data_IF_577246162533
#
_entry.id   IF_577246162533
#
_cell.length_a   1.000
_cell.length_b   1.000
_cell.length_c   1.000
_cell.angle_alpha   90.00
_cell.angle_beta   90.00
_cell.angle_gamma   90.00
#
_symmetry.space_group_name_H-M   'P 1'
#
loop_
_entity.id
_entity.type
_entity.pdbx_description
1 polymer ?
#
# COMPACT_ATOMS: atom_id res chain seq x y z
N UNK A 1 -40.52 -33.18 33.32
CA UNK A 1 -38.92 -32.95 34.34
C UNK A 1 -37.82 -32.97 32.91
N UNK A 2 -38.12 -34.21 32.12
CA UNK A 2 -36.85 -34.19 31.31
C UNK A 2 -37.13 -33.65 30.14
N UNK A 3 -39.05 -32.76 29.44
CA UNK A 3 -39.05 -31.78 28.43
C UNK A 3 -37.56 -30.71 28.57
N UNK A 4 -38.03 -30.06 30.34
CA UNK A 4 -37.39 -28.91 30.59
C UNK A 4 -35.75 -29.09 30.58
N UNK A 5 -35.49 -30.03 30.65
CA UNK A 5 -33.79 -30.75 30.89
C UNK A 5 -33.15 -30.34 29.23
N UNK A 6 -34.14 -30.85 28.37
CA UNK A 6 -33.91 -30.44 26.72
C UNK A 6 -33.71 -29.29 26.16
N UNK A 7 -34.56 -28.56 26.97
CA UNK A 7 -34.73 -26.97 26.79
C UNK A 7 -33.35 -26.08 27.06
N UNK A 8 -33.31 -26.72 28.62
CA UNK A 8 -32.33 -25.84 28.80
C UNK A 8 -30.79 -26.26 28.25
N UNK A 9 -30.40 -27.49 27.91
CA UNK A 9 -29.15 -27.77 27.09
C UNK A 9 -29.46 -26.96 25.63
N UNK A 10 -30.56 -27.57 24.43
CA UNK A 10 -31.11 -26.40 23.74
C UNK A 10 -30.33 -24.63 23.90
N UNK A 11 -31.10 -24.03 24.97
CA UNK A 11 -30.42 -22.84 25.08
C UNK A 11 -29.01 -22.31 25.46
N UNK A 12 -28.38 -23.39 26.04
CA UNK A 12 -26.63 -23.54 26.28
C UNK A 12 -25.78 -23.43 25.11
N UNK A 13 -26.33 -24.25 24.08
CA UNK A 13 -25.69 -24.22 22.94
C UNK A 13 -25.61 -22.84 21.72
N UNK A 14 -26.92 -22.02 22.10
CA UNK A 14 -26.94 -20.58 21.55
C UNK A 14 -25.84 -19.78 22.49
N UNK A 15 -25.63 -19.53 23.14
CA UNK A 15 -24.90 -18.91 24.22
C UNK A 15 -23.58 -18.85 23.56
N UNK A 16 -22.74 -19.37 22.47
CA UNK A 16 -21.54 -19.73 22.56
C UNK A 16 -20.53 -18.70 21.09
N UNK A 17 -21.54 -17.76 20.85
CA UNK A 17 -21.00 -16.98 19.54
C UNK A 17 -19.77 -15.63 19.32
N UNK A 18 -19.76 -15.61 20.62
CA UNK A 18 -18.96 -14.06 20.76
C UNK A 18 -17.76 -14.43 21.60
N UNK A 19 -17.49 -15.44 21.85
CA UNK A 19 -15.78 -15.55 22.37
C UNK A 19 -15.40 -16.16 20.86
N UNK A 20 -15.38 -16.20 19.66
CA UNK A 20 -14.76 -16.59 18.51
C UNK A 20 -14.56 -14.54 17.66
N UNK A 21 -15.04 -13.86 18.16
CA UNK A 21 -14.98 -12.75 17.28
C UNK A 21 -13.92 -11.53 18.24
N UNK A 22 -13.12 -12.16 19.03
CA UNK A 22 -11.70 -11.46 19.61
C UNK A 22 -11.05 -10.95 18.05
N UNK A 23 -11.20 -9.83 18.00
CA UNK A 23 -10.24 -9.05 16.70
C UNK A 23 -8.66 -9.39 17.31
N UNK A 24 -7.58 -9.90 16.89
CA UNK A 24 -6.53 -10.33 17.23
C UNK A 24 -5.98 -8.51 18.05
N UNK A 25 -5.19 -8.83 19.11
CA UNK A 25 -4.97 -7.43 19.55
C UNK A 25 -3.46 -7.05 19.03
N UNK A 26 -2.97 -7.18 18.12
CA UNK A 26 -1.43 -7.47 17.43
C UNK A 26 -1.64 -6.84 15.89
N UNK A 27 -3.17 -7.01 15.59
CA UNK A 27 -3.08 -6.32 14.11
C UNK A 27 -4.10 -5.09 14.44
N UNK A 28 -3.89 -4.52 13.64
CA UNK A 28 -5.00 -2.70 13.48
C UNK A 28 -5.94 -3.16 12.62
N UNK A 29 -7.13 -3.18 13.26
CA UNK A 29 -8.25 -3.16 12.64
C UNK A 29 -8.65 -2.20 11.37
N UNK A 30 -9.33 -2.24 10.40
CA UNK A 30 -9.89 -0.86 9.37
C UNK A 30 -10.40 0.13 10.24
N UNK A 31 -11.60 -0.43 11.21
CA UNK A 31 -12.02 0.92 12.25
C UNK A 31 -10.84 2.02 12.66
N UNK A 32 -9.96 0.84 13.09
CA UNK A 32 -9.01 1.58 13.97
C UNK A 32 -7.44 2.34 13.22
N UNK A 33 -7.43 2.09 12.23
CA UNK A 33 -7.02 3.23 10.94
C UNK A 33 -7.47 4.13 10.60
N UNK A 34 -8.70 4.54 10.42
CA UNK A 34 -9.53 5.22 10.16
C UNK A 34 -10.38 5.75 10.84
N UNK A 35 -10.19 5.89 12.22
CA UNK A 35 -10.87 6.78 13.49
C UNK A 35 -9.62 7.33 13.86
N UNK A 36 -8.28 6.96 13.26
CA UNK A 36 -7.49 7.87 14.49
C UNK A 36 -6.84 8.77 12.87
N UNK A 37 -6.80 10.13 13.10
CA UNK A 37 -5.52 10.77 12.15
C UNK A 37 -4.32 10.60 12.13
N UNK A 38 -3.59 10.11 13.23
CA UNK A 38 -2.02 10.07 13.20
C UNK A 38 -2.31 8.80 12.14
N UNK A 39 -2.69 7.52 12.04
CA UNK A 39 -3.22 6.70 11.25
C UNK A 39 -3.41 6.62 10.10
N UNK A 40 -4.39 7.56 9.99
CA UNK A 40 -4.81 8.29 8.25
C UNK A 40 -3.49 8.78 7.63
N UNK A 41 -2.54 9.78 8.14
CA UNK A 41 -1.73 10.07 7.66
C UNK A 41 -0.51 9.23 7.26
N UNK A 42 -0.51 8.12 8.86
CA UNK A 42 0.71 7.10 7.82
C UNK A 42 0.74 6.40 7.00
N UNK A 43 -0.94 6.01 6.74
CA UNK A 43 -1.72 5.61 5.40
C UNK A 43 -1.16 6.17 4.37
N UNK A 44 -1.25 7.48 4.29
CA UNK A 44 -0.87 8.14 2.88
C UNK A 44 0.57 8.41 2.83
N UNK A 45 1.46 8.46 3.91
CA UNK A 45 2.96 8.52 3.98
C UNK A 45 3.17 6.99 2.98
N UNK A 46 2.44 6.00 3.21
CA UNK A 46 2.40 4.27 2.76
C UNK A 46 2.01 4.76 1.30
N UNK A 47 1.48 5.47 0.94
CA UNK A 47 1.50 5.35 -0.29
C UNK A 47 2.60 6.29 -1.01
N UNK A 48 3.26 7.59 -0.28
CA UNK A 48 4.57 8.39 -0.57
C UNK A 48 5.71 7.33 -0.79
N UNK A 49 5.89 5.98 0.11
CA UNK A 49 7.01 5.52 0.17
C UNK A 49 7.26 4.71 -0.67
N UNK A 50 6.22 4.32 -1.84
CA UNK A 50 6.70 4.05 -3.75
C UNK A 50 7.50 4.69 -4.79
N UNK A 51 7.13 6.21 -4.12
CA UNK A 51 8.14 7.08 -5.21
C UNK A 51 9.48 6.47 -5.55
N UNK A 52 9.49 6.38 -6.76
CA UNK A 52 11.18 6.47 -6.93
C UNK A 52 12.24 7.35 -6.36
N UNK A 53 13.02 7.08 -5.54
CA UNK A 53 14.25 7.69 -5.01
C UNK A 53 15.25 7.66 -6.27
N UNK A 54 16.11 8.92 -6.20
CA UNK A 54 17.00 9.74 -7.29
C UNK A 54 18.29 8.94 -6.47
N UNK A 55 18.12 7.95 -6.99
CA UNK A 55 19.52 6.98 -6.07
C UNK A 55 20.29 6.03 -7.34
N UNK A 56 21.79 7.14 -7.12
CA UNK A 56 22.73 6.55 -8.39
C UNK A 56 22.44 5.16 -8.41
N UNK A 57 22.55 3.99 -7.16
CA UNK A 57 22.98 2.65 -7.88
C UNK A 57 21.34 1.39 -7.31
N UNK A 58 20.36 2.18 -6.89
CA UNK A 58 19.44 0.99 -6.37
C UNK A 58 18.54 0.61 -7.27
N UNK A 59 17.99 1.70 -7.60
CA UNK A 59 16.02 1.34 -8.36
C UNK A 59 16.01 2.53 -9.29
N UNK A 60 16.77 3.48 -9.72
CA UNK A 60 16.62 4.45 -10.67
C UNK A 60 17.59 4.17 -11.67
N UNK A 61 17.19 3.84 -12.91
CA UNK A 61 17.89 3.86 -14.13
C UNK A 61 18.50 5.27 -14.96
N UNK A 62 17.50 6.27 -14.32
CA UNK A 62 17.68 7.55 -15.15
C UNK A 62 18.82 8.25 -15.27
N UNK A 63 19.28 8.08 -14.14
CA UNK A 63 21.04 9.07 -13.72
C UNK A 63 22.08 7.92 -14.08
N UNK A 64 21.93 6.96 -14.10
CA UNK A 64 22.94 5.32 -14.77
C UNK A 64 23.12 5.20 -15.60
N UNK A 65 22.15 5.38 -16.37
CA UNK A 65 22.49 5.14 -17.82
C UNK A 65 21.88 6.57 -18.82
N UNK A 66 21.77 7.84 -18.30
CA UNK A 66 22.12 8.71 -19.37
C UNK A 66 23.32 8.88 -19.63
N UNK A 67 23.63 10.07 -20.50
CA UNK A 67 24.91 10.52 -20.69
C UNK A 67 25.94 11.00 -19.60
N UNK A 68 25.32 11.82 -18.63
CA UNK A 68 25.59 12.24 -17.41
C UNK A 68 26.34 11.32 -16.23
N UNK A 69 26.30 10.18 -16.45
CA UNK A 69 26.91 9.54 -15.11
C UNK A 69 26.64 8.14 -15.71
N UNK A 70 28.19 7.21 -15.94
CA UNK A 70 28.10 5.74 -16.19
C UNK A 70 28.52 4.61 -14.86
N UNK A 71 27.76 3.81 -14.85
CA UNK A 71 28.00 3.16 -13.66
C UNK A 71 29.12 1.95 -13.36
N UNK A 72 29.83 1.80 -13.08
CA UNK A 72 31.16 0.61 -13.41
C UNK A 72 31.23 -0.46 -12.94
N UNK A 73 30.08 -0.59 -11.94
CA UNK A 73 29.95 -1.48 -11.35
C UNK A 73 29.21 -2.64 -11.98
N UNK A 74 29.51 -3.51 -12.01
CA UNK A 74 27.97 -5.09 -12.43
C UNK A 74 27.66 -5.73 -11.82
N UNK A 75 27.18 -5.36 -10.66
CA UNK A 75 26.52 -5.62 -9.63
C UNK A 75 24.97 -4.96 -9.51
N UNK A 76 25.44 -3.52 -10.66
CA UNK A 76 23.63 -3.17 -10.77
C UNK A 76 23.30 -3.15 -12.20
N UNK A 77 22.28 -3.28 -12.48
CA UNK A 77 21.16 -3.58 -13.51
C UNK A 77 21.67 -2.54 -14.55
N UNK A 78 21.76 -1.35 -14.30
CA UNK A 78 22.25 -0.20 -15.05
C UNK A 78 23.32 -0.47 -16.00
N UNK A 79 24.57 -1.03 -15.44
CA UNK A 79 25.75 -2.01 -16.13
C UNK A 79 25.71 -2.54 -17.52
N UNK A 80 24.63 -3.42 -17.60
CA UNK A 80 24.22 -4.04 -18.47
C UNK A 80 23.74 -3.14 -19.55
N UNK A 81 22.69 -2.19 -19.23
CA UNK A 81 21.87 -1.35 -20.13
C UNK A 81 22.91 -0.91 -20.63
N UNK A 82 23.95 0.14 -19.92
CA UNK A 82 25.49 0.50 -20.69
C UNK A 82 25.95 -0.19 -21.77
N UNK A 83 25.61 -1.66 -21.61
CA UNK A 83 26.58 -2.45 -22.12
C UNK A 83 25.93 -2.91 -23.58
N UNK A 84 24.84 -2.38 -23.68
CA UNK A 84 23.52 -3.27 -24.50
C UNK A 84 23.62 -4.32 -24.39
N UNK A 85 23.82 -5.33 -23.73
CA UNK A 85 23.46 -6.33 -23.21
C UNK A 85 22.54 -6.40 -22.43
N UNK A 86 21.01 -6.51 -22.83
CA UNK A 86 19.97 -6.44 -22.49
C UNK A 86 18.56 -7.01 -23.12
N UNK A 87 18.19 -7.80 -22.96
CA UNK A 87 16.82 -8.65 -23.35
C UNK A 87 15.29 -8.65 -22.71
N UNK A 88 14.37 -9.12 -23.72
CA UNK A 88 13.08 -8.42 -23.30
C UNK A 88 12.77 -9.37 -21.59
N UNK A 89 13.47 -10.41 -22.01
CA UNK A 89 13.48 -11.62 -20.67
C UNK A 89 14.01 -10.65 -19.67
N UNK A 90 15.25 -9.79 -19.35
CA UNK A 90 15.84 -8.84 -18.40
C UNK A 90 14.62 -7.87 -17.89
N UNK A 91 14.75 -8.35 -16.74
CA UNK A 91 13.70 -7.03 -16.34
C UNK A 91 14.90 -6.16 -15.52
N UNK A 92 15.64 -5.18 -15.93
CA UNK A 92 15.89 -4.22 -14.76
C UNK A 92 15.22 -3.45 -14.07
N UNK A 93 13.72 -2.70 -14.65
CA UNK A 93 13.23 -2.21 -13.44
C UNK A 93 11.85 -2.47 -13.29
N UNK A 94 11.60 -3.52 -12.54
CA UNK A 94 10.28 -4.23 -12.32
C UNK A 94 9.91 -3.35 -11.04
N UNK A 95 9.12 -2.27 -11.46
CA UNK A 95 7.81 -1.37 -10.53
C UNK A 95 6.34 -1.60 -10.36
N UNK A 96 5.92 -2.68 -11.58
CA UNK A 96 4.65 -3.29 -12.15
C UNK A 96 4.13 -3.59 -10.75
N UNK A 97 4.48 -4.14 -10.21
CA UNK A 97 4.02 -5.01 -8.57
C UNK A 97 3.20 -3.45 -7.46
N UNK A 98 4.92 -2.96 -7.40
CA UNK A 98 4.91 -2.38 -5.99
C UNK A 98 3.75 -0.78 -7.17
N UNK A 99 3.38 -0.26 -8.29
CA UNK A 99 2.98 0.49 -8.42
C UNK A 99 1.79 0.45 -8.09
N UNK A 100 1.22 -0.88 -8.98
CA UNK A 100 -0.38 -1.34 -8.44
C UNK A 100 -1.00 -1.40 -7.04
N UNK A 101 0.02 -2.54 -6.32
CA UNK A 101 -0.29 -2.34 -5.03
C UNK A 101 -0.41 -1.05 -4.68
N UNK A 102 0.49 0.48 -4.60
CA UNK A 102 0.26 1.33 -4.52
C UNK A 102 -1.37 2.48 -4.82
N UNK A 103 -1.38 2.08 -6.08
CA UNK A 103 -2.67 2.86 -6.67
C UNK A 103 -3.91 1.88 -5.95
N UNK A 104 -3.81 0.52 -5.69
CA UNK A 104 -4.97 -0.01 -4.80
C UNK A 104 -5.15 0.79 -3.50
N UNK A 105 -3.80 1.23 -2.72
CA UNK A 105 -3.68 1.58 -1.28
C UNK A 105 -4.45 3.17 -1.45
N UNK A 106 -4.17 3.90 -2.97
CA UNK A 106 -4.84 4.97 -2.80
C UNK A 106 -6.44 4.98 -3.38
N UNK A 107 -6.61 3.69 -3.59
CA UNK A 107 -8.51 4.01 -4.01
C UNK A 107 -9.02 3.49 -2.27
N UNK A 108 -8.29 2.60 -1.46
CA UNK A 108 -8.13 2.51 -0.37
C UNK A 108 -8.76 3.52 0.77
N UNK A 109 -7.60 4.27 0.13
CA UNK A 109 -7.74 5.75 0.98
C UNK A 109 -8.98 6.99 0.83
N UNK A 110 -8.84 7.00 -0.68
CA UNK A 110 -10.01 7.71 -1.02
C UNK A 110 -11.55 6.91 -0.69
N UNK A 111 -11.92 5.99 -0.06
CA UNK A 111 -13.16 5.06 -0.06
C UNK A 111 -13.38 5.58 1.98
N UNK A 112 -12.42 5.81 2.20
CA UNK A 112 -12.38 5.51 3.52
C UNK A 112 -11.91 6.88 4.35
N UNK A 113 -11.07 7.49 3.69
CA UNK A 113 -10.83 8.99 4.45
C UNK A 113 -11.60 9.71 5.17
N UNK A 114 -12.86 9.99 4.49
CA UNK A 114 -13.92 10.82 5.03
C UNK A 114 -14.84 9.92 6.21
N UNK A 115 -14.83 8.58 6.66
CA UNK A 115 -14.46 8.07 7.82
C UNK A 115 -14.10 9.04 8.79
N UNK A 116 -12.67 9.22 8.90
CA UNK A 116 -12.19 10.19 10.33
C UNK A 116 -12.31 11.20 11.03
N UNK A 117 -13.45 10.80 11.98
CA UNK A 117 -13.97 12.04 12.28
C UNK A 117 -12.97 13.25 13.15
N UNK A 118 -12.00 13.23 13.51
CA UNK A 118 -10.98 13.71 13.90
C UNK A 118 -10.07 14.56 13.23
N UNK A 119 -10.58 14.53 11.96
CA UNK A 119 -10.35 15.50 10.63
C UNK A 119 -11.06 16.36 10.07
N UNK A 120 -10.59 17.57 9.57
CA UNK A 120 -11.56 18.53 9.21
C UNK A 120 -11.32 18.68 7.52
N UNK A 121 -12.68 18.97 7.23
CA UNK A 121 -13.01 18.22 5.62
C UNK A 121 -12.05 19.16 4.59
N UNK A 122 -11.45 20.49 5.09
CA UNK A 122 -10.17 20.81 4.68
C UNK A 122 -9.14 19.72 4.28
N UNK A 123 -8.69 19.50 5.35
CA UNK A 123 -7.81 18.40 5.42
C UNK A 123 -7.96 17.16 4.86
N UNK A 124 -9.05 16.16 4.92
CA UNK A 124 -9.47 15.75 4.05
C UNK A 124 -9.43 15.52 2.70
N UNK A 125 -10.08 16.98 1.99
CA UNK A 125 -9.83 17.11 0.82
C UNK A 125 -8.64 17.29 0.22
N UNK A 126 -8.00 17.68 0.64
CA UNK A 126 -5.88 18.23 0.91
C UNK A 126 -5.28 16.67 0.87
N UNK A 127 -5.86 15.79 1.51
CA UNK A 127 -5.30 14.69 1.37
C UNK A 127 -5.60 13.66 0.47
N UNK A 128 -6.51 13.64 -0.32
CA UNK A 128 -7.33 12.98 -1.23
C UNK A 128 -6.86 13.62 -2.06
N UNK A 129 -6.69 14.80 -2.24
CA UNK A 129 -5.96 15.61 -3.38
C UNK A 129 -4.11 14.56 -3.82
N UNK A 130 -3.80 14.46 -2.74
CA UNK A 130 -2.45 14.42 -2.58
C UNK A 130 -2.66 12.74 -2.52
N UNK A 131 -3.89 12.00 -2.66
CA UNK A 131 -4.12 10.24 -2.70
C UNK A 131 -4.01 10.56 -4.43
N UNK A 132 -5.39 11.02 -4.66
CA UNK A 132 -5.28 11.29 -6.23
C UNK A 132 -4.02 11.69 -7.31
N UNK A 133 -3.19 12.60 -7.40
CA UNK A 133 -1.95 13.10 -7.36
C UNK A 133 -1.34 11.77 -7.22
N UNK A 134 -0.73 11.47 -6.31
CA UNK A 134 0.04 9.89 -6.52
C UNK A 134 -0.27 8.72 -7.08
N UNK A 135 -1.85 8.81 -7.76
CA UNK A 135 -2.24 7.79 -8.56
C UNK A 135 -2.16 7.64 -9.95
N UNK A 136 -2.31 9.46 -10.19
CA UNK A 136 -1.57 9.85 -11.53
C UNK A 136 -0.37 9.53 -11.67
N UNK A 137 0.07 9.83 -10.63
CA UNK A 137 1.45 9.86 -11.35
C UNK A 137 2.30 8.22 -11.45
N UNK A 138 1.67 7.31 -11.03
CA UNK A 138 2.00 5.64 -10.61
C UNK A 138 1.43 5.22 -11.82
N UNK A 139 0.39 5.62 -12.34
CA UNK A 139 -0.19 5.62 -13.77
C UNK A 139 0.52 5.80 -14.57
N UNK A 140 1.13 6.89 -14.49
CA UNK A 140 2.24 7.49 -15.85
C UNK A 140 3.29 6.73 -16.06
N UNK A 141 3.38 6.83 -14.78
CA UNK A 141 4.83 5.74 -14.49
C UNK A 141 4.76 4.59 -15.50
N UNK A 142 3.90 3.80 -14.92
CA UNK A 142 3.67 2.26 -15.65
C UNK A 142 3.76 2.46 -16.69
N UNK A 143 2.94 3.63 -17.46
CA UNK A 143 2.83 3.65 -19.06
C UNK A 143 4.39 3.65 -19.94
N UNK A 144 4.90 3.98 -19.07
CA UNK A 144 6.46 4.27 -19.47
C UNK A 144 7.40 3.86 -19.34
N UNK A 145 7.55 2.87 -18.25
CA UNK A 145 8.35 1.54 -18.30
C UNK A 145 8.67 0.74 -19.55
#
# INVERSE_FOLDING_TARGET
>A
MKKIFYLLIATAMFAGCEYLDKEPDDMKTDKMVWSNRAEVVKYLTNCYASLPMDRLHQDDPWLGCADECDIPWSVYPTYNINLGVWEPSTSFYVKWNTFYRTIRATFVFENNVGKCGNLSQDLKDRYLGEALFLRGYYYLSIIHI
#
